data_IF_129882074817
#
_entry.id   IF_129882074817
#
_cell.length_a   1.000
_cell.length_b   1.000
_cell.length_c   1.000
_cell.angle_alpha   90.00
_cell.angle_beta   90.00
_cell.angle_gamma   90.00
#
_symmetry.space_group_name_H-M   'P 1'
#
loop_
_entity.id
_entity.type
_entity.pdbx_description
1 polymer ?
#
# COMPACT_ATOMS: atom_id res chain seq x y z
N UNK A 1 -59.53 13.77 -21.59
CA UNK A 1 -59.97 12.67 -20.78
C UNK A 1 -58.77 12.48 -20.37
N UNK A 2 -58.47 12.57 -19.41
CA UNK A 2 -56.87 12.16 -18.19
C UNK A 2 -57.24 11.10 -17.40
N UNK A 3 -56.35 9.83 -18.05
CA UNK A 3 -55.94 8.63 -16.75
C UNK A 3 -54.51 8.45 -16.63
N UNK A 4 -54.14 9.07 -15.97
CA UNK A 4 -52.67 8.83 -15.51
C UNK A 4 -52.83 7.30 -14.56
N UNK A 5 -52.16 6.48 -15.14
CA UNK A 5 -51.72 5.14 -13.97
C UNK A 5 -50.28 4.60 -14.79
N UNK A 6 -49.86 5.07 -12.60
CA UNK A 6 -48.24 5.12 -12.64
C UNK A 6 -48.32 3.16 -12.13
N UNK A 7 -47.01 2.63 -12.74
CA UNK A 7 -46.33 1.87 -12.02
C UNK A 7 -45.75 1.03 -13.32
N UNK A 8 -44.43 0.84 -13.40
CA UNK A 8 -43.23 0.42 -14.26
C UNK A 8 -43.05 -0.49 -13.05
N UNK A 9 -43.12 -1.73 -13.11
CA UNK A 9 -42.77 -2.26 -12.06
C UNK A 9 -41.35 -3.14 -13.00
N UNK A 10 -40.19 -2.82 -12.59
CA UNK A 10 -38.94 -2.78 -13.13
C UNK A 10 -38.78 -4.27 -12.44
N UNK A 11 -38.93 -5.57 -12.95
CA UNK A 11 -38.45 -6.77 -12.85
C UNK A 11 -36.89 -7.05 -13.53
N UNK A 12 -35.97 -7.11 -12.39
CA UNK A 12 -34.86 -7.58 -12.96
C UNK A 12 -34.89 -8.78 -12.80
N UNK A 13 -34.30 -9.46 -13.95
CA UNK A 13 -34.54 -10.90 -14.12
C UNK A 13 -32.67 -11.77 -13.35
N UNK A 14 -33.08 -11.92 -12.03
CA UNK A 14 -31.61 -12.95 -11.30
C UNK A 14 -31.24 -13.15 -12.12
N UNK A 15 -29.89 -12.88 -12.28
CA UNK A 15 -28.96 -14.31 -12.84
C UNK A 15 -29.23 -15.19 -12.09
N UNK A 16 -29.66 -16.36 -12.55
CA UNK A 16 -29.48 -17.60 -11.60
C UNK A 16 -27.88 -18.29 -11.76
N UNK A 17 -27.54 -18.19 -10.82
CA UNK A 17 -26.17 -18.10 -10.36
C UNK A 17 -26.14 -19.46 -10.32
N UNK A 18 -25.37 -20.34 -11.48
CA UNK A 18 -25.29 -21.99 -11.54
C UNK A 18 -24.09 -22.54 -10.53
N UNK A 19 -24.14 -23.75 -10.13
CA UNK A 19 -23.38 -23.86 -9.48
C UNK A 19 -21.86 -24.10 -9.46
N UNK A 20 -21.27 -24.00 -10.82
CA UNK A 20 -19.91 -24.04 -11.31
C UNK A 20 -19.70 -22.80 -11.21
N UNK A 21 -20.49 -21.34 -11.65
CA UNK A 21 -20.34 -19.76 -11.77
C UNK A 21 -20.55 -19.86 -10.06
N UNK A 22 -20.81 -19.92 -9.10
CA UNK A 22 -20.96 -20.40 -7.77
C UNK A 22 -18.96 -20.38 -6.87
N UNK A 23 -19.10 -22.04 -7.73
CA UNK A 23 -17.83 -22.32 -7.51
C UNK A 23 -16.71 -21.78 -8.01
N UNK A 24 -16.41 -21.20 -9.66
CA UNK A 24 -15.61 -20.28 -10.30
C UNK A 24 -15.42 -18.74 -9.34
N UNK A 25 -16.68 -18.40 -8.73
CA UNK A 25 -16.55 -17.30 -8.11
C UNK A 25 -15.58 -17.47 -6.73
N UNK A 26 -16.23 -18.81 -6.09
CA UNK A 26 -15.59 -19.43 -5.03
C UNK A 26 -14.19 -19.57 -4.71
N UNK A 27 -13.50 -20.53 -6.00
CA UNK A 27 -12.20 -20.33 -6.53
C UNK A 27 -11.70 -18.94 -6.48
N UNK A 28 -12.01 -18.24 -7.71
CA UNK A 28 -11.65 -17.00 -7.91
C UNK A 28 -11.66 -16.22 -6.44
N UNK A 29 -12.39 -16.06 -5.63
CA UNK A 29 -11.92 -15.70 -3.95
C UNK A 29 -11.10 -16.28 -3.18
N UNK A 30 -11.25 -16.90 -3.26
CA UNK A 30 -10.07 -18.70 -2.15
C UNK A 30 -9.03 -18.37 -2.97
N UNK A 31 -8.39 -17.66 -4.14
CA UNK A 31 -6.96 -17.46 -4.84
C UNK A 31 -6.33 -16.37 -3.86
N UNK A 32 -5.42 -16.84 -2.90
CA UNK A 32 -4.51 -15.77 -2.65
C UNK A 32 -3.25 -15.52 -3.19
N UNK A 33 -3.38 -15.04 -4.18
CA UNK A 33 -1.96 -14.55 -4.87
C UNK A 33 -1.00 -14.00 -3.78
N UNK A 34 -0.09 -14.60 -3.24
CA UNK A 34 0.80 -14.23 -2.52
C UNK A 34 2.14 -14.87 -3.18
N UNK A 35 2.42 -13.63 -4.24
CA UNK A 35 4.32 -14.14 -4.32
C UNK A 35 4.82 -13.22 -2.67
N UNK A 36 6.37 -14.43 -2.81
CA UNK A 36 7.17 -14.00 -1.89
C UNK A 36 8.19 -13.74 -2.43
N UNK A 37 8.97 -12.24 -2.64
CA UNK A 37 10.13 -12.33 -3.73
C UNK A 37 11.03 -11.29 -2.51
N UNK A 38 12.58 -11.72 -3.23
CA UNK A 38 13.45 -11.18 -2.27
C UNK A 38 14.05 -10.26 -3.27
N UNK A 39 14.30 -8.91 -2.77
CA UNK A 39 15.39 -7.93 -3.86
C UNK A 39 15.94 -6.94 -3.30
N UNK A 40 17.26 -6.45 -3.96
CA UNK A 40 17.84 -5.96 -3.36
C UNK A 40 17.67 -4.63 -3.04
N UNK A 41 17.64 -3.56 -2.17
CA UNK A 41 16.91 -2.50 -2.00
C UNK A 41 18.88 -1.15 -1.38
N UNK A 42 18.84 -0.09 -2.30
CA UNK A 42 19.20 1.24 -1.17
C UNK A 42 18.33 1.92 -1.23
N UNK A 43 18.76 2.75 -0.20
CA UNK A 43 18.27 4.09 0.37
C UNK A 43 19.32 4.93 1.18
N UNK A 44 18.67 6.03 1.33
CA UNK A 44 18.88 7.36 1.73
C UNK A 44 18.09 7.81 2.91
N UNK A 45 18.72 8.15 4.48
CA UNK A 45 18.11 8.52 5.68
C UNK A 45 18.33 9.64 5.99
N UNK A 46 18.32 10.88 6.24
CA UNK A 46 18.78 12.08 6.48
C UNK A 46 18.03 12.63 7.68
N UNK A 47 18.78 13.41 8.87
CA UNK A 47 18.17 14.03 9.41
C UNK A 47 19.09 15.11 10.00
N UNK A 48 17.79 16.42 10.29
CA UNK A 48 18.11 17.49 10.89
C UNK A 48 17.71 18.22 11.71
N UNK A 49 18.82 18.28 12.76
CA UNK A 49 18.42 18.84 14.17
C UNK A 49 17.89 20.15 14.06
N UNK A 50 16.77 20.39 14.14
CA UNK A 50 15.97 21.93 14.27
C UNK A 50 16.09 22.59 15.66
N UNK A 51 15.91 21.90 16.89
CA UNK A 51 16.51 22.26 18.31
C UNK A 51 16.85 21.53 18.89
N UNK A 52 17.34 21.51 20.44
CA UNK A 52 17.57 20.33 20.98
C UNK A 52 17.18 19.01 21.41
N UNK A 53 15.45 19.35 21.32
CA UNK A 53 14.62 18.71 21.16
C UNK A 53 13.47 18.18 19.95
N UNK A 54 13.30 19.03 19.06
CA UNK A 54 13.05 18.41 17.22
C UNK A 54 14.45 18.15 16.35
N UNK A 55 14.01 17.31 15.96
CA UNK A 55 14.54 16.74 14.63
C UNK A 55 13.40 16.70 13.30
N UNK A 56 13.80 17.40 12.01
CA UNK A 56 13.24 16.93 10.76
C UNK A 56 14.00 15.74 10.42
N UNK A 57 13.81 14.59 9.57
CA UNK A 57 13.96 13.77 8.48
C UNK A 57 13.67 13.05 7.59
N UNK A 58 14.08 12.77 6.89
CA UNK A 58 13.75 12.22 5.05
C UNK A 58 14.21 11.09 4.95
N UNK A 59 13.41 10.11 4.59
CA UNK A 59 13.62 8.86 3.90
C UNK A 59 13.27 8.68 2.58
N UNK A 60 13.95 8.24 1.52
CA UNK A 60 14.07 7.92 0.39
C UNK A 60 14.52 6.70 0.18
N UNK A 61 13.73 5.35 -0.30
CA UNK A 61 14.26 4.10 -1.18
C UNK A 61 13.86 3.62 -2.54
N UNK A 62 14.92 2.84 -2.81
CA UNK A 62 13.95 2.04 -4.21
C UNK A 62 14.73 0.53 -3.98
N UNK A 63 14.04 -0.21 -4.41
CA UNK A 63 14.30 -1.98 -4.27
C UNK A 63 13.59 -2.58 -5.49
N UNK A 64 14.44 -3.46 -5.93
CA UNK A 64 13.77 -3.93 -7.10
C UNK A 64 14.23 -3.41 -8.71
N UNK A 65 15.59 -4.57 -9.04
CA UNK A 65 16.53 -3.82 -10.07
C UNK A 65 16.75 -4.95 -11.18
N UNK A 66 15.48 -5.78 -11.17
CA UNK A 66 15.68 -6.61 -12.51
C UNK A 66 16.38 -7.96 -12.37
N UNK A 67 17.03 -8.24 -10.93
CA UNK A 67 17.92 -9.07 -10.92
C UNK A 67 17.13 -10.59 -10.63
N UNK A 68 16.32 -10.53 -10.54
CA UNK A 68 15.43 -11.69 -10.45
C UNK A 68 14.83 -12.51 -11.29
N UNK A 69 14.85 -11.25 -12.66
CA UNK A 69 14.35 -11.91 -13.82
C UNK A 69 13.10 -11.45 -14.22
N UNK A 70 12.44 -10.70 -13.18
CA UNK A 70 11.14 -10.07 -13.66
C UNK A 70 10.98 -8.31 -12.99
N UNK A 71 10.49 -7.66 -13.78
CA UNK A 71 10.62 -6.39 -13.65
C UNK A 71 9.76 -5.96 -12.30
N UNK A 72 10.11 -5.73 -11.48
CA UNK A 72 9.71 -5.58 -9.67
C UNK A 72 10.80 -4.06 -9.51
N UNK A 73 10.15 -2.96 -9.47
CA UNK A 73 10.51 -1.60 -9.05
C UNK A 73 9.64 -1.46 -7.84
N UNK A 74 9.78 -1.29 -6.64
CA UNK A 74 9.27 -0.45 -5.72
C UNK A 74 10.37 0.42 -4.70
N UNK A 75 9.43 1.27 -4.32
CA UNK A 75 9.95 2.80 -3.82
C UNK A 75 9.22 2.93 -2.56
N UNK A 76 9.77 3.42 -1.78
CA UNK A 76 9.30 4.61 -0.45
C UNK A 76 9.76 5.59 -0.93
N UNK A 77 9.28 6.93 -0.38
CA UNK A 77 9.41 7.85 0.34
C UNK A 77 8.73 8.46 1.79
N UNK A 78 9.46 8.96 2.52
CA UNK A 78 8.86 9.63 3.42
C UNK A 78 9.81 11.03 4.11
N UNK A 79 8.66 11.67 4.91
CA UNK A 79 9.33 13.05 5.73
C UNK A 79 8.27 13.24 6.32
N UNK A 80 9.28 13.73 7.58
CA UNK A 80 8.22 14.14 8.96
C UNK A 80 9.38 14.67 10.43
N UNK A 81 8.73 14.97 11.26
CA UNK A 81 9.15 15.39 12.55
C UNK A 81 9.70 14.50 13.55
N UNK A 82 10.42 14.86 14.18
CA UNK A 82 10.53 13.64 15.92
C UNK A 82 10.88 14.92 16.80
N UNK A 83 10.26 14.46 17.94
CA UNK A 83 10.11 15.28 19.52
C UNK A 83 11.31 14.30 20.20
N UNK A 84 12.13 14.64 21.17
CA UNK A 84 13.07 14.07 21.76
C UNK A 84 12.18 13.79 23.25
N UNK A 85 11.82 12.74 23.84
CA UNK A 85 11.46 12.76 25.61
C UNK A 85 12.14 12.44 26.13
N UNK A 86 12.63 13.07 26.55
CA UNK A 86 13.85 13.29 27.20
C UNK A 86 15.53 12.81 26.76
N UNK A 87 16.28 11.71 27.84
CA UNK A 87 17.47 11.07 27.01
C UNK A 87 16.98 9.52 26.01
N UNK A 88 16.06 9.28 26.32
CA UNK A 88 16.24 7.71 26.19
C UNK A 88 15.17 7.63 25.47
N UNK A 89 14.14 8.40 24.54
CA UNK A 89 13.05 7.84 23.67
C UNK A 89 12.63 9.40 22.47
N UNK A 90 12.28 9.08 21.72
CA UNK A 90 11.62 9.93 20.69
C UNK A 90 10.66 9.63 20.20
N UNK A 91 9.20 10.26 19.95
CA UNK A 91 8.51 10.06 19.24
C UNK A 91 8.58 10.68 17.45
N UNK A 92 7.71 10.63 16.56
CA UNK A 92 7.92 11.10 15.62
C UNK A 92 6.54 10.92 14.75
N UNK A 93 6.12 12.12 13.80
CA UNK A 93 4.68 12.49 12.86
C UNK A 93 5.57 12.23 11.56
N UNK A 94 4.96 11.64 10.87
CA UNK A 94 5.33 11.65 9.22
C UNK A 94 4.42 11.10 8.01
N UNK A 95 4.87 11.42 6.73
CA UNK A 95 3.90 10.81 5.82
C UNK A 95 4.58 10.00 4.87
N UNK A 96 4.24 9.13 4.74
CA UNK A 96 5.03 8.01 3.81
C UNK A 96 4.42 7.86 2.46
N UNK A 97 4.63 7.45 1.47
CA UNK A 97 4.53 7.31 0.47
C UNK A 97 5.17 5.93 0.02
N UNK A 98 4.78 4.64 -0.74
CA UNK A 98 5.06 3.46 -1.22
C UNK A 98 4.52 3.64 -2.55
N UNK A 99 5.29 2.79 -3.28
CA UNK A 99 4.99 2.38 -4.75
C UNK A 99 5.84 0.99 -5.02
N UNK A 100 4.95 0.17 -5.50
CA UNK A 100 5.58 -1.12 -6.34
C UNK A 100 4.82 -0.98 -7.70
N UNK A 101 5.63 -1.00 -8.45
CA UNK A 101 5.17 -1.90 -10.18
C UNK A 101 5.76 -3.19 -10.07
N UNK A 102 5.01 -4.16 -10.24
CA UNK A 102 5.38 -5.48 -10.69
C UNK A 102 4.72 -5.50 -11.99
N UNK A 103 5.72 -6.37 -12.62
CA UNK A 103 5.71 -6.84 -14.22
C UNK A 103 6.21 -8.35 -14.33
N UNK A 104 4.72 -9.08 -13.73
CA UNK A 104 5.54 -10.54 -14.40
C UNK A 104 5.26 -11.26 -15.30
N UNK A 105 6.30 -12.07 -15.40
CA UNK A 105 6.63 -12.56 -17.08
C UNK A 105 5.17 -13.69 -17.17
N UNK A 106 4.68 -13.21 -17.25
CA UNK A 106 2.93 -14.24 -17.79
C UNK A 106 1.72 -13.44 -17.63
N UNK A 107 1.35 -12.28 -17.82
CA UNK A 107 -0.08 -11.72 -17.95
C UNK A 107 -0.89 -11.06 -16.61
N UNK A 108 -0.11 -10.92 -15.97
CA UNK A 108 -0.17 -10.36 -14.62
C UNK A 108 0.76 -8.94 -14.28
N UNK A 109 0.48 -8.03 -14.43
CA UNK A 109 1.43 -7.09 -13.84
C UNK A 109 0.17 -6.11 -12.65
N UNK A 110 0.71 -5.92 -11.71
CA UNK A 110 0.26 -4.73 -10.73
C UNK A 110 0.66 -3.95 -10.65
N UNK A 111 0.19 -2.96 -9.86
CA UNK A 111 0.50 -1.56 -9.29
C UNK A 111 0.16 -1.14 -8.33
N UNK A 112 0.79 -1.15 -7.45
CA UNK A 112 0.44 -0.55 -5.78
C UNK A 112 0.79 0.92 -5.43
N UNK A 113 0.21 1.52 -5.30
CA UNK A 113 0.43 2.95 -4.49
C UNK A 113 -0.50 3.02 -3.46
N UNK A 114 0.48 3.37 -2.51
CA UNK A 114 -0.27 3.56 -0.87
C UNK A 114 0.59 5.12 -0.06
N UNK A 115 -0.02 5.54 0.73
CA UNK A 115 0.15 6.38 1.01
C UNK A 115 -0.64 6.93 2.45
N UNK A 116 0.27 7.70 3.23
CA UNK A 116 -0.29 8.07 4.60
C UNK A 116 0.35 8.48 5.66
N UNK A 117 -0.50 9.35 6.68
CA UNK A 117 0.10 9.37 8.32
C UNK A 117 1.14 8.22 8.92
N UNK A 118 2.11 8.45 9.02
CA UNK A 118 2.82 7.73 9.95
C UNK A 118 3.33 8.13 11.34
N UNK A 119 2.85 7.46 12.72
CA UNK A 119 3.33 7.56 13.95
C UNK A 119 4.78 6.42 13.81
N UNK A 120 5.47 7.12 14.77
CA UNK A 120 6.58 6.18 15.41
C UNK A 120 6.94 6.43 16.70
N UNK A 121 7.30 5.21 17.21
CA UNK A 121 8.26 5.52 18.45
C UNK A 121 9.60 5.21 18.35
N UNK A 122 10.85 5.62 19.12
CA UNK A 122 11.57 4.87 19.43
C UNK A 122 12.48 4.96 20.80
N UNK A 123 12.83 4.02 21.03
CA UNK A 123 13.48 3.92 22.29
C UNK A 123 15.33 3.81 21.59
N UNK A 124 15.96 4.54 22.65
CA UNK A 124 17.71 4.15 22.88
C UNK A 124 17.90 3.28 24.06
N UNK A 125 18.33 2.45 23.91
CA UNK A 125 18.77 1.49 25.42
C UNK A 125 20.48 2.08 25.04
N UNK A 126 20.92 1.89 26.44
CA UNK A 126 22.23 2.24 27.04
C UNK A 126 22.69 0.90 27.88
#
# INVERSE_FOLDING_TARGET
>A
NFTLKNETTLSVEGVRVNRELSRKLEKSSSENFGNTWVQPLIGVYGTYAISEDWQAFAYLDAGGFGLSGEKDLSGTAQAGIAYALGNSAQISLSYKYFGLDYAGGGGNSYSVDQSGVNLGLRWLFD
#
